data_IF_007978030047
#
_entry.id   IF_007978030047
#
_cell.length_a   1.000
_cell.length_b   1.000
_cell.length_c   1.000
_cell.angle_alpha   90.00
_cell.angle_beta   90.00
_cell.angle_gamma   90.00
#
_symmetry.space_group_name_H-M   'P 1'
#
loop_
_entity.id
_entity.type
_entity.pdbx_description
1 polymer ?
#
# COMPACT_ATOMS: atom_id res chain seq x y z
N UNK A 1 -27.21 2.40 57.04
CA UNK A 1 -26.60 0.93 55.66
C UNK A 1 -27.96 0.55 54.82
N UNK A 2 -28.98 0.23 55.63
CA UNK A 2 -30.81 -0.30 54.61
C UNK A 2 -30.95 0.80 53.78
N UNK A 3 -30.70 2.03 54.16
CA UNK A 3 -31.48 3.39 53.18
C UNK A 3 -30.12 3.44 51.99
N UNK A 4 -29.02 3.38 52.21
CA UNK A 4 -27.85 3.36 50.84
C UNK A 4 -27.88 2.23 49.72
N UNK A 5 -28.64 0.94 50.87
CA UNK A 5 -28.54 -0.14 49.57
C UNK A 5 -30.07 0.05 48.91
N UNK A 6 -31.26 0.55 49.65
CA UNK A 6 -32.01 0.40 48.67
C UNK A 6 -32.00 1.90 47.48
N UNK A 7 -31.01 2.56 47.81
CA UNK A 7 -30.78 3.93 46.52
C UNK A 7 -30.04 3.32 45.62
N UNK A 8 -28.96 2.31 45.98
CA UNK A 8 -28.36 1.75 44.98
C UNK A 8 -29.03 0.08 44.39
N UNK A 9 -30.20 -0.43 44.83
CA UNK A 9 -30.70 -1.14 43.81
C UNK A 9 -31.70 -0.62 42.79
N UNK A 10 -32.27 0.67 43.49
CA UNK A 10 -32.74 1.71 42.61
C UNK A 10 -31.86 2.11 41.51
N UNK A 11 -30.84 2.80 41.70
CA UNK A 11 -29.93 2.98 40.50
C UNK A 11 -30.14 2.02 39.80
N UNK A 12 -29.85 0.53 39.90
CA UNK A 12 -29.48 -0.91 39.29
C UNK A 12 -30.76 -0.79 38.65
N UNK A 13 -31.93 -1.12 39.20
CA UNK A 13 -33.09 -0.89 38.79
C UNK A 13 -33.36 0.08 37.28
N UNK A 14 -32.93 1.52 37.14
CA UNK A 14 -33.11 2.29 36.12
C UNK A 14 -32.01 2.02 35.28
N UNK A 15 -30.94 1.20 34.88
CA UNK A 15 -30.50 0.79 34.22
C UNK A 15 -30.57 -0.23 33.29
N UNK A 16 -31.63 -0.90 33.91
CA UNK A 16 -31.96 -2.20 32.92
C UNK A 16 -32.98 -1.55 31.73
N UNK A 17 -33.63 -0.72 31.64
CA UNK A 17 -34.28 0.03 30.37
C UNK A 17 -33.82 1.07 29.79
N UNK A 18 -32.48 1.50 29.87
CA UNK A 18 -31.83 1.85 28.11
C UNK A 18 -31.76 1.15 27.27
N UNK A 19 -33.07 2.04 26.45
CA UNK A 19 -33.16 1.10 25.52
C UNK A 19 -32.39 2.21 24.18
N UNK A 20 -31.01 1.09 23.76
CA UNK A 20 -30.23 1.71 23.12
C UNK A 20 -30.89 2.40 21.62
N UNK A 21 -30.85 3.66 21.76
CA UNK A 21 -31.69 4.90 20.81
C UNK A 21 -31.22 4.05 19.40
N UNK A 22 -32.06 3.64 18.55
CA UNK A 22 -31.63 2.76 17.23
C UNK A 22 -31.20 4.32 16.59
N UNK A 23 -30.38 4.75 15.78
CA UNK A 23 -30.10 5.99 14.95
C UNK A 23 -30.55 4.95 13.58
N UNK A 24 -30.97 5.69 12.24
CA UNK A 24 -30.83 5.45 11.46
C UNK A 24 -30.03 6.47 10.42
N UNK A 25 -28.97 6.03 9.54
CA UNK A 25 -28.10 7.32 8.74
C UNK A 25 -29.10 7.50 6.92
N UNK A 26 -29.94 8.35 6.79
CA UNK A 26 -30.38 9.10 5.94
C UNK A 26 -30.03 9.68 4.68
N UNK A 27 -29.57 9.13 3.71
CA UNK A 27 -28.71 9.73 2.56
C UNK A 27 -29.70 10.06 1.84
N UNK A 28 -30.39 11.57 1.33
CA UNK A 28 -31.25 12.14 0.54
C UNK A 28 -30.21 12.27 -0.93
N UNK A 29 -30.72 11.74 -1.56
CA UNK A 29 -30.30 12.23 -3.36
C UNK A 29 -30.78 13.17 -3.63
N UNK A 30 -29.97 14.00 -4.73
CA UNK A 30 -30.40 15.40 -5.05
C UNK A 30 -31.31 15.20 -6.17
N UNK A 31 -31.58 13.69 -6.91
CA UNK A 31 -33.16 13.58 -7.63
C UNK A 31 -34.30 13.47 -6.51
N UNK A 32 -34.12 13.70 -5.42
CA UNK A 32 -35.00 13.37 -3.89
C UNK A 32 -35.23 12.31 -3.37
N UNK A 33 -34.76 10.88 -3.98
CA UNK A 33 -34.64 9.36 -3.50
C UNK A 33 -33.82 9.68 -2.11
N UNK A 34 -34.58 8.93 -1.77
CA UNK A 34 -33.83 8.50 0.22
C UNK A 34 -33.51 7.00 0.43
N UNK A 35 -32.36 7.03 0.98
CA UNK A 35 -31.76 5.86 1.25
C UNK A 35 -31.59 5.91 2.70
N UNK A 36 -32.07 4.58 3.45
CA UNK A 36 -32.26 4.64 5.06
C UNK A 36 -31.20 3.48 4.81
N UNK A 37 -29.78 3.74 6.12
CA UNK A 37 -29.29 2.55 6.04
C UNK A 37 -29.27 2.41 8.42
N UNK A 38 -29.34 1.63 8.46
CA UNK A 38 -29.18 1.12 9.96
C UNK A 38 -27.95 1.82 10.39
N UNK A 39 -27.81 2.27 11.42
CA UNK A 39 -26.67 2.85 11.99
C UNK A 39 -25.64 1.69 12.59
N UNK A 40 -26.79 0.56 12.90
CA UNK A 40 -26.09 -0.72 13.31
C UNK A 40 -25.29 -1.34 12.52
N UNK A 41 -25.23 -1.15 10.69
CA UNK A 41 -24.77 -1.85 10.05
C UNK A 41 -24.15 -1.08 9.49
N UNK A 42 -23.36 0.63 10.04
CA UNK A 42 -22.12 1.12 9.77
C UNK A 42 -20.94 1.45 10.60
N UNK A 43 -20.13 1.11 10.01
CA UNK A 43 -18.94 0.43 10.30
C UNK A 43 -18.24 1.99 10.31
N UNK A 44 -18.35 2.32 9.14
CA UNK A 44 -17.56 3.93 9.29
C UNK A 44 -18.41 4.24 7.98
N UNK A 45 -18.52 5.84 7.71
CA UNK A 45 -18.81 6.85 6.92
C UNK A 45 -17.69 7.57 6.20
N UNK A 46 -17.03 7.66 5.37
CA UNK A 46 -15.87 8.33 4.65
C UNK A 46 -16.65 9.00 3.52
N UNK A 47 -15.90 10.22 3.40
CA UNK A 47 -16.20 11.58 2.28
C UNK A 47 -14.54 11.70 1.38
N UNK A 48 -15.04 11.40 0.40
CA UNK A 48 -13.49 11.14 -0.30
C UNK A 48 -13.75 11.55 -1.91
N UNK A 49 -12.86 12.59 -2.35
CA UNK A 49 -12.95 13.08 -3.76
C UNK A 49 -13.14 11.90 -4.80
N UNK A 50 -13.82 11.96 -5.41
CA UNK A 50 -13.79 11.12 -6.76
C UNK A 50 -12.23 11.48 -7.59
N UNK A 51 -12.37 10.14 -7.85
CA UNK A 51 -10.91 9.65 -8.82
C UNK A 51 -10.75 10.76 -10.00
N UNK A 52 -9.41 11.73 -9.94
CA UNK A 52 -9.35 12.91 -10.82
C UNK A 52 -7.58 12.45 -11.50
N UNK A 53 -7.58 12.63 -13.02
CA UNK A 53 -6.03 12.78 -13.58
C UNK A 53 -4.96 11.84 -13.02
N UNK A 54 -5.41 10.39 -12.85
CA UNK A 54 -4.69 9.40 -12.27
C UNK A 54 -3.53 9.05 -13.45
N UNK A 55 -4.13 9.08 -14.81
CA UNK A 55 -2.84 9.20 -15.94
C UNK A 55 -2.13 9.68 -15.60
N UNK A 56 -2.14 11.42 -15.26
CA UNK A 56 -0.93 11.85 -15.30
C UNK A 56 -0.02 11.92 -13.94
N UNK A 57 -0.03 10.50 -12.90
CA UNK A 57 1.00 10.61 -12.12
C UNK A 57 1.47 9.45 -12.53
N UNK A 58 3.34 9.86 -12.24
CA UNK A 58 4.15 9.06 -13.01
C UNK A 58 5.09 8.52 -11.76
N UNK A 59 5.92 7.65 -11.43
CA UNK A 59 7.32 7.10 -11.13
C UNK A 59 8.42 8.31 -11.56
N UNK A 60 8.58 9.11 -11.00
CA UNK A 60 9.81 10.54 -11.11
C UNK A 60 10.98 9.91 -10.71
N UNK A 61 11.06 9.24 -9.63
CA UNK A 61 12.04 8.87 -9.43
C UNK A 61 12.09 7.67 -8.15
N UNK A 62 13.14 6.08 -8.84
CA UNK A 62 13.14 5.16 -7.71
C UNK A 62 14.13 4.97 -7.48
N UNK A 63 14.49 4.77 -5.33
CA UNK A 63 15.81 5.08 -5.15
C UNK A 63 15.89 3.73 -4.11
N UNK A 64 16.67 2.26 -5.08
CA UNK A 64 16.51 1.37 -4.83
C UNK A 64 17.83 0.41 -3.90
N UNK A 65 18.54 1.41 -3.78
CA UNK A 65 20.14 1.24 -3.93
C UNK A 65 20.21 1.76 -1.90
N UNK A 66 20.52 2.69 -1.83
CA UNK A 66 20.80 3.81 -0.42
C UNK A 66 22.14 3.87 -0.91
N UNK A 67 22.96 4.85 0.17
CA UNK A 67 24.48 5.41 -0.25
C UNK A 67 25.92 4.36 0.25
N UNK A 68 26.19 4.28 -0.31
CA UNK A 68 27.64 3.22 -0.03
C UNK A 68 28.50 3.59 1.32
N UNK A 69 28.72 2.43 2.25
CA UNK A 69 28.77 2.34 3.53
C UNK A 69 30.21 2.74 3.63
N UNK A 70 30.59 3.67 4.52
CA UNK A 70 31.96 4.44 4.64
C UNK A 70 33.38 3.24 5.14
N UNK A 71 34.13 3.46 4.15
CA UNK A 71 34.90 1.97 4.43
C UNK A 71 34.71 0.74 4.00
N UNK A 72 33.29 0.80 3.68
CA UNK A 72 32.78 -0.51 2.76
C UNK A 72 31.96 -0.02 1.23
N UNK A 73 32.61 0.48 0.52
CA UNK A 73 31.85 0.97 -0.77
C UNK A 73 30.99 -0.55 -1.29
N UNK A 74 31.64 -1.54 -1.64
CA UNK A 74 30.51 -2.78 -1.82
C UNK A 74 29.39 -2.87 -1.51
N UNK A 75 29.30 -2.30 -0.01
CA UNK A 75 27.93 -2.33 0.63
C UNK A 75 27.26 -0.93 0.59
N UNK A 76 25.76 -0.79 0.64
CA UNK A 76 24.63 -0.08 0.59
C UNK A 76 24.00 0.14 2.22
N UNK A 77 23.64 1.25 2.47
CA UNK A 77 23.28 1.57 3.51
C UNK A 77 21.41 1.36 3.44
N UNK A 78 20.75 0.31 3.44
CA UNK A 78 19.32 -0.25 2.89
C UNK A 78 18.37 0.97 3.01
N UNK A 79 18.35 1.53 4.26
CA UNK A 79 17.59 2.41 4.83
C UNK A 79 16.73 3.58 4.13
N UNK A 80 17.56 4.18 3.17
CA UNK A 80 17.78 5.10 2.26
C UNK A 80 16.57 4.60 0.91
N UNK A 81 16.02 3.22 0.73
CA UNK A 81 14.97 3.12 -0.34
C UNK A 81 13.82 3.84 -0.13
N UNK A 82 13.08 4.08 -1.49
CA UNK A 82 12.54 5.29 -1.63
C UNK A 82 12.16 5.73 -3.11
N UNK A 83 11.01 5.94 -3.36
CA UNK A 83 10.40 6.49 -4.41
C UNK A 83 9.94 7.99 -4.58
N UNK A 84 9.14 8.53 -5.96
CA UNK A 84 9.02 10.24 -6.01
C UNK A 84 7.41 9.86 -7.12
N UNK A 85 6.84 9.94 -6.51
CA UNK A 85 5.20 9.85 -7.40
C UNK A 85 4.92 11.56 -7.67
N UNK A 86 4.57 11.69 -8.83
CA UNK A 86 5.14 13.15 -9.92
C UNK A 86 3.56 13.66 -10.38
N UNK A 87 2.67 14.08 -10.23
CA UNK A 87 1.77 14.93 -11.29
C UNK A 87 2.49 15.50 -11.86
N UNK A 88 2.23 15.12 -13.62
CA UNK A 88 2.87 15.83 -14.45
C UNK A 88 1.69 16.68 -15.78
N UNK A 89 0.70 16.77 -14.71
CA UNK A 89 -0.12 17.27 -15.11
C UNK A 89 -0.99 19.09 -14.70
N UNK A 90 -1.66 19.77 -14.98
CA UNK A 90 -2.23 20.76 -14.81
C UNK A 90 -3.35 20.52 -13.86
N UNK A 91 -3.57 19.78 -13.28
CA UNK A 91 -4.63 19.86 -12.23
C UNK A 91 -4.37 18.95 -11.46
N UNK A 92 -5.46 19.10 -10.37
CA UNK A 92 -4.96 17.88 -9.04
C UNK A 92 -5.45 16.70 -9.61
N UNK A 93 -4.62 15.55 -9.17
CA UNK A 93 -4.72 14.18 -9.27
C UNK A 93 -5.35 13.75 -7.94
N UNK A 94 -6.23 12.68 -8.02
CA UNK A 94 -7.22 12.17 -7.12
C UNK A 94 -7.04 10.52 -7.52
N UNK A 95 -6.12 9.73 -6.44
CA UNK A 95 -5.94 8.52 -6.62
C UNK A 95 -6.74 7.65 -5.75
N UNK A 96 -7.93 7.37 -5.78
CA UNK A 96 -8.22 6.43 -4.41
C UNK A 96 -7.81 4.71 -4.71
N UNK A 97 -7.53 4.07 -3.78
CA UNK A 97 -7.00 2.59 -3.96
C UNK A 97 -5.68 2.20 -5.10
N UNK A 98 -4.63 3.31 -4.42
CA UNK A 98 -3.70 3.27 -5.28
C UNK A 98 -2.83 2.44 -4.52
N UNK A 99 -2.06 1.51 -5.20
CA UNK A 99 -0.88 0.40 -4.51
C UNK A 99 0.04 0.03 -5.15
N UNK A 100 0.95 -0.79 -5.03
CA UNK A 100 2.26 -0.64 -5.39
C UNK A 100 2.65 -2.35 -6.07
N UNK A 101 3.48 -2.61 -6.52
CA UNK A 101 3.91 -3.87 -6.96
C UNK A 101 5.23 -3.87 -7.07
N UNK A 102 5.92 -5.11 -7.05
CA UNK A 102 6.90 -5.51 -7.75
C UNK A 102 6.94 -6.38 -8.69
N UNK A 103 7.58 -6.94 -9.89
CA UNK A 103 7.02 -7.52 -10.75
C UNK A 103 8.10 -9.27 -10.32
N UNK A 104 7.94 -9.63 -10.59
CA UNK A 104 8.47 -11.38 -10.46
C UNK A 104 8.21 -12.23 -12.15
N UNK A 105 9.39 -12.42 -12.59
CA UNK A 105 10.99 -12.06 -11.78
C UNK A 105 11.35 -10.78 -11.82
N UNK A 106 12.22 -10.84 -10.95
CA UNK A 106 13.28 -9.36 -11.39
C UNK A 106 13.64 -9.34 -12.54
N UNK A 107 13.92 -8.43 -13.71
CA UNK A 107 14.08 -8.40 -14.77
C UNK A 107 13.15 -8.90 -15.87
N UNK A 108 12.45 -8.39 -15.83
CA UNK A 108 11.50 -9.54 -17.10
C UNK A 108 11.62 -9.75 -18.53
N UNK A 109 12.41 -8.52 -18.65
CA UNK A 109 13.76 -8.90 -19.97
C UNK A 109 13.98 -10.18 -20.19
N UNK A 110 14.03 -10.92 -19.07
CA UNK A 110 15.12 -12.09 -18.98
C UNK A 110 14.83 -13.13 -19.88
N UNK A 111 14.81 -13.82 -20.75
CA UNK A 111 13.89 -14.79 -21.53
C UNK A 111 14.32 -16.12 -21.01
N UNK A 112 15.56 -16.08 -19.86
CA UNK A 112 15.62 -17.48 -19.46
C UNK A 112 15.03 -17.20 -18.02
N UNK A 113 13.46 -16.85 -17.76
CA UNK A 113 12.73 -16.77 -16.24
C UNK A 113 11.60 -17.71 -17.04
N UNK A 114 10.83 -18.35 -16.07
CA UNK A 114 9.99 -19.44 -16.33
C UNK A 114 8.50 -19.07 -17.30
N UNK A 115 8.64 -17.40 -17.00
CA UNK A 115 7.27 -16.80 -17.99
C UNK A 115 7.67 -17.03 -19.50
N UNK A 116 8.81 -16.97 -20.04
CA UNK A 116 8.73 -17.34 -21.13
C UNK A 116 8.68 -18.83 -22.03
N UNK A 117 8.28 -18.89 -22.91
CA UNK A 117 8.23 -20.07 -23.44
C UNK A 117 9.58 -20.75 -24.67
N UNK A 118 9.79 -21.60 -24.78
CA UNK A 118 10.44 -21.76 -25.36
C UNK A 118 10.83 -21.25 -27.31
N UNK A 119 11.53 -19.95 -27.29
CA UNK A 119 11.17 -18.91 -28.42
C UNK A 119 10.39 -17.92 -28.25
N UNK A 120 9.89 -17.99 -27.43
CA UNK A 120 9.07 -16.57 -27.11
C UNK A 120 9.89 -15.38 -26.55
N UNK A 121 9.38 -14.09 -27.58
CA UNK A 121 10.23 -12.83 -27.35
C UNK A 121 9.62 -12.14 -26.29
N UNK A 122 8.00 -12.33 -25.42
CA UNK A 122 7.22 -11.66 -24.37
C UNK A 122 7.16 -13.30 -23.56
N UNK A 123 6.73 -12.31 -21.92
CA UNK A 123 6.72 -13.42 -21.32
C UNK A 123 5.21 -13.81 -21.18
N UNK A 124 4.88 -14.80 -20.89
CA UNK A 124 3.26 -15.87 -21.14
C UNK A 124 2.42 -15.06 -20.41
N UNK A 125 2.68 -13.95 -19.04
CA UNK A 125 1.40 -13.09 -18.92
C UNK A 125 1.25 -12.17 -19.22
N UNK A 126 1.91 -11.42 -20.38
CA UNK A 126 1.39 -10.17 -21.34
C UNK A 126 0.26 -11.02 -22.48
N UNK A 127 0.23 -11.90 -22.88
CA UNK A 127 -0.84 -11.92 -23.39
C UNK A 127 -2.07 -12.67 -22.94
N UNK A 128 -1.77 -12.55 -21.65
CA UNK A 128 -3.26 -12.96 -20.43
C UNK A 128 -3.27 -11.76 -19.64
N UNK A 129 -3.12 -10.40 -20.18
CA UNK A 129 -3.24 -9.27 -19.23
C UNK A 129 -3.37 -9.02 -18.04
N UNK A 130 -1.70 -9.58 -17.65
CA UNK A 130 -1.84 -9.30 -16.33
C UNK A 130 -0.06 -9.19 -16.15
N UNK A 131 0.66 -8.88 -14.76
CA UNK A 131 1.61 -8.98 -14.61
C UNK A 131 1.65 -9.47 -13.16
N UNK A 132 2.98 -10.09 -12.80
CA UNK A 132 2.94 -11.09 -11.24
C UNK A 132 3.84 -9.96 -10.66
N UNK A 133 3.09 -9.58 -9.79
CA UNK A 133 3.36 -9.20 -8.29
C UNK A 133 3.80 -9.78 -7.53
N UNK A 134 5.56 -9.68 -7.24
CA UNK A 134 6.17 -10.59 -5.93
C UNK A 134 5.66 -10.41 -4.35
N UNK A 135 5.56 -11.34 -3.85
CA UNK A 135 5.69 -11.25 -2.01
C UNK A 135 4.35 -10.47 -1.81
N UNK A 136 3.94 -9.33 -1.90
CA UNK A 136 3.25 -9.18 -1.39
C UNK A 136 2.88 -7.53 -2.14
N UNK A 137 1.85 -6.58 -1.58
CA UNK A 137 2.12 -5.38 -2.44
C UNK A 137 1.82 -4.72 -0.96
N UNK A 138 1.87 -3.29 -1.10
CA UNK A 138 1.87 -1.53 -0.42
C UNK A 138 0.62 -1.05 -0.74
N UNK A 139 -0.28 -0.37 -0.42
CA UNK A 139 -1.11 0.45 -0.66
C UNK A 139 -1.22 1.70 0.49
N UNK A 140 -1.82 2.22 -0.24
CA UNK A 140 -2.13 3.79 0.72
C UNK A 140 -3.63 3.51 0.70
N UNK A 141 -4.05 3.53 2.37
CA UNK A 141 -5.30 3.01 3.04
C UNK A 141 -6.42 4.51 3.14
N UNK A 142 -5.70 5.54 2.44
CA UNK A 142 -6.82 6.93 2.07
C UNK A 142 -6.42 7.20 0.68
N UNK A 143 -7.32 8.17 0.09
CA UNK A 143 -7.12 8.71 -1.38
C UNK A 143 -5.60 9.61 -1.39
N UNK A 144 -4.63 9.41 -2.69
CA UNK A 144 -3.56 9.76 -2.84
C UNK A 144 -4.16 11.39 -3.48
N UNK A 145 -4.00 12.54 -3.19
CA UNK A 145 -3.63 13.94 -3.08
C UNK A 145 -2.64 14.35 -4.02
N UNK A 146 -2.63 14.56 -5.18
CA UNK A 146 -1.45 15.51 -5.77
C UNK A 146 -1.30 16.50 -6.26
N UNK A 147 -1.24 17.87 -5.93
CA UNK A 147 -1.30 18.80 -6.69
C UNK A 147 -0.92 19.05 -7.81
N UNK A 148 -1.69 20.09 -8.80
CA UNK A 148 -0.57 20.36 -10.17
C UNK A 148 0.48 20.50 -10.35
N UNK A 149 1.66 19.92 -11.16
CA UNK A 149 3.24 19.72 -11.58
C UNK A 149 3.76 19.71 -9.89
N UNK A 150 3.15 18.71 -8.84
CA UNK A 150 3.94 18.50 -7.31
C UNK A 150 4.01 17.22 -6.97
N UNK A 151 4.25 16.87 -6.19
CA UNK A 151 5.25 15.50 -5.93
C UNK A 151 4.91 15.00 -4.38
N UNK A 152 4.87 13.83 -4.11
CA UNK A 152 4.90 12.94 -3.28
C UNK A 152 6.12 12.35 -2.69
N UNK A 153 6.64 12.17 -1.80
CA UNK A 153 8.08 10.92 -1.65
C UNK A 153 7.22 10.25 -1.16
N UNK A 154 7.85 8.74 -0.82
CA UNK A 154 7.31 7.72 -0.49
C UNK A 154 8.56 7.03 0.16
N UNK A 155 9.07 6.61 1.78
CA UNK A 155 10.03 5.49 2.49
C UNK A 155 9.62 4.47 1.83
N UNK A 156 10.19 3.64 1.39
CA UNK A 156 10.42 2.28 1.40
C UNK A 156 10.95 1.63 2.69
N UNK A 157 11.88 2.28 3.30
CA UNK A 157 12.50 1.11 4.10
C UNK A 157 12.87 2.75 5.28
N UNK A 158 13.26 2.39 6.66
CA UNK A 158 13.76 3.65 7.40
C UNK A 158 13.26 4.81 7.49
N UNK A 159 11.89 5.51 7.61
CA UNK A 159 11.32 6.28 7.91
C UNK A 159 11.61 7.56 9.40
N UNK A 160 13.26 7.77 9.40
CA UNK A 160 13.92 7.87 10.42
C UNK A 160 14.67 9.15 9.69
N UNK A 161 15.26 9.81 10.56
CA UNK A 161 16.69 10.34 10.25
C UNK A 161 17.43 9.50 9.93
N UNK A 162 17.94 9.36 8.82
CA UNK A 162 19.29 8.47 8.28
C UNK A 162 20.25 9.14 8.38
N UNK A 163 20.52 10.20 8.34
CA UNK A 163 21.78 11.41 7.95
C UNK A 163 22.89 11.21 9.51
N UNK A 164 21.87 10.72 10.28
CA UNK A 164 22.29 10.59 11.92
C UNK A 164 23.47 9.31 11.90
N UNK A 165 23.02 8.51 11.18
CA UNK A 165 23.85 7.20 11.33
C UNK A 165 24.67 7.59 9.93
N UNK A 166 24.33 8.04 8.76
CA UNK A 166 25.30 8.57 7.62
C UNK A 166 25.19 9.45 6.94
N UNK A 167 25.67 10.45 7.43
CA UNK A 167 25.63 11.93 6.83
C UNK A 167 25.29 12.22 4.90
N UNK A 168 25.09 10.92 4.33
CA UNK A 168 25.57 11.47 3.13
C UNK A 168 24.06 10.75 2.87
N UNK A 169 22.89 10.30 3.75
CA UNK A 169 21.77 9.76 3.68
C UNK A 169 20.70 10.40 3.71
N UNK A 170 19.62 10.13 3.60
CA UNK A 170 18.25 10.71 3.55
C UNK A 170 17.81 11.28 4.74
N UNK A 171 17.29 12.29 5.34
CA UNK A 171 16.03 12.35 6.48
C UNK A 171 15.16 12.41 5.93
N UNK A 172 14.48 11.22 6.16
CA UNK A 172 13.14 11.15 5.83
C UNK A 172 11.81 11.45 7.15
N UNK A 173 12.76 11.82 8.29
CA UNK A 173 11.84 12.47 9.23
C UNK A 173 11.23 13.81 8.84
N UNK A 174 9.91 13.72 8.09
CA UNK A 174 9.68 14.52 7.62
C UNK A 174 8.13 14.46 7.25
N UNK A 175 7.48 15.65 7.76
CA UNK A 175 5.35 15.70 8.04
C UNK A 175 4.81 15.79 6.64
N UNK A 176 5.54 15.61 5.60
CA UNK A 176 4.86 15.27 4.34
C UNK A 176 5.51 14.51 3.53
N UNK A 177 6.34 13.16 4.05
CA UNK A 177 6.73 12.22 3.33
C UNK A 177 5.51 10.81 3.81
N UNK A 178 5.19 10.08 3.27
CA UNK A 178 4.49 8.37 3.08
C UNK A 178 5.59 7.76 3.71
N UNK A 179 5.13 6.66 4.70
CA UNK A 179 6.16 5.51 4.60
C UNK A 179 5.34 4.08 4.26
N UNK A 180 6.18 3.10 3.74
CA UNK A 180 5.90 2.07 3.97
C UNK A 180 6.22 1.66 5.73
N UNK A 181 5.02 1.18 6.40
CA UNK A 181 5.25 1.17 7.42
C UNK A 181 3.84 0.42 8.31
N UNK A 182 3.70 -1.16 8.18
CA UNK A 182 2.33 -1.58 8.72
C UNK A 182 2.81 -2.50 9.59
N UNK A 183 2.84 -2.55 10.79
CA UNK A 183 3.47 -3.21 12.19
C UNK A 183 1.98 -4.76 12.12
N UNK A 184 1.33 -5.07 11.36
CA UNK A 184 0.05 -5.71 11.36
C UNK A 184 0.73 -6.80 10.64
N UNK A 185 1.08 -6.20 9.39
CA UNK A 185 1.31 -6.86 8.01
C UNK A 185 2.87 -8.57 8.25
N UNK A 186 2.96 -8.65 7.44
CA UNK A 186 4.12 -9.55 7.24
C UNK A 186 5.63 -9.11 6.68
N UNK A 187 5.57 -7.60 6.37
CA UNK A 187 7.17 -7.11 6.32
C UNK A 187 6.99 -6.18 7.75
N UNK A 188 7.24 -7.20 8.80
CA UNK A 188 7.77 -6.16 10.13
C UNK A 188 9.00 -6.76 10.43
N UNK A 189 10.02 -6.76 9.71
CA UNK A 189 11.55 -6.85 9.98
C UNK A 189 11.52 -5.27 10.64
N UNK A 190 12.37 -5.02 11.74
CA UNK A 190 12.46 -4.20 12.86
C UNK A 190 13.93 -3.51 12.04
N UNK A 191 14.19 -4.51 11.62
CA UNK A 191 15.58 -3.28 10.65
C UNK A 191 15.63 -3.08 9.62
N UNK A 192 14.65 -3.14 9.06
CA UNK A 192 14.27 -2.53 7.43
C UNK A 192 13.05 -1.06 7.97
N UNK A 193 11.69 -1.80 8.99
CA UNK A 193 10.51 -0.96 9.11
C UNK A 193 10.64 -0.32 10.35
N UNK A 194 11.57 0.22 10.91
CA UNK A 194 11.70 0.98 12.38
C UNK A 194 10.23 2.10 12.90
N UNK A 195 10.34 2.02 14.14
CA UNK A 195 9.21 2.85 14.29
C UNK A 195 9.18 4.19 13.04
N UNK A 196 8.04 4.95 12.47
CA UNK A 196 8.84 6.13 11.85
C UNK A 196 8.65 7.05 12.92
N UNK A 197 9.50 8.40 12.45
CA UNK A 197 9.44 9.10 13.19
C UNK A 197 8.24 9.88 13.58
N UNK A 198 8.32 10.59 14.59
CA UNK A 198 6.69 11.00 15.28
C UNK A 198 5.87 12.33 14.44
N UNK A 199 6.90 13.07 13.35
CA UNK A 199 6.75 13.85 12.83
C UNK A 199 6.04 13.65 11.57
N UNK A 200 5.91 12.23 11.33
CA UNK A 200 5.11 11.30 10.09
C UNK A 200 4.03 11.20 10.82
N UNK A 201 2.98 11.51 10.54
CA UNK A 201 1.24 11.36 10.48
C UNK A 201 0.75 9.86 10.39
N UNK A 202 0.80 9.40 11.19
CA UNK A 202 -0.18 7.88 11.12
C UNK A 202 -0.81 7.51 9.77
N UNK A 203 -1.87 8.67 9.56
CA UNK A 203 -2.43 8.75 7.99
C UNK A 203 -2.06 8.43 6.94
N UNK A 204 0.11 9.18 6.85
CA UNK A 204 0.51 8.40 5.60
C UNK A 204 1.28 7.42 6.01
N UNK A 205 0.69 6.12 6.84
CA UNK A 205 1.86 5.22 6.91
C UNK A 205 0.75 4.38 5.95
N UNK A 206 1.45 3.85 4.56
CA UNK A 206 0.77 2.58 3.79
C UNK A 206 0.66 1.46 4.53
N UNK A 207 -0.58 0.89 4.05
CA UNK A 207 -0.91 -0.57 4.48
C UNK A 207 -0.16 -1.90 3.28
N UNK A 208 0.18 -2.82 4.09
CA UNK A 208 0.41 -3.59 3.23
C UNK A 208 -0.46 -5.43 3.43
N UNK A 209 -0.39 -5.87 2.25
CA UNK A 209 -0.71 -7.42 2.41
C UNK A 209 0.34 -8.38 1.72
N UNK A 210 1.07 -9.23 2.89
CA UNK A 210 1.67 -10.38 2.31
C UNK A 210 0.86 -11.68 1.54
N UNK A 211 1.56 -12.10 0.37
CA UNK A 211 0.88 -13.35 -0.07
C UNK A 211 2.00 -14.54 -0.13
N UNK A 212 3.13 -13.57 -0.17
CA UNK A 212 4.35 -14.64 -0.63
C UNK A 212 5.14 -15.05 0.78
N UNK A 213 6.64 -14.99 0.87
CA UNK A 213 7.57 -15.60 1.48
C UNK A 213 8.33 -14.72 1.96
N UNK A 214 8.08 -13.05 2.65
CA UNK A 214 9.14 -12.41 3.10
C UNK A 214 8.81 -11.97 4.13
N UNK A 215 9.80 -11.69 5.11
CA UNK A 215 10.00 -10.43 6.44
C UNK A 215 10.13 -8.65 6.68
N UNK A 216 10.81 -8.35 4.88
CA UNK A 216 10.94 -7.43 4.46
C UNK A 216 10.19 -7.76 3.02
N UNK A 217 9.99 -6.46 2.14
CA UNK A 217 9.58 -6.06 1.13
C UNK A 217 10.86 -6.43 -0.09
N UNK A 218 10.84 -6.98 -0.80
CA UNK A 218 12.25 -7.17 -1.57
C UNK A 218 12.32 -6.47 -2.58
N UNK A 219 12.18 -4.75 -2.30
CA UNK A 219 12.82 -3.55 -3.24
C UNK A 219 14.29 -3.98 -3.28
N UNK A 220 14.95 -4.57 -4.36
CA UNK A 220 16.45 -5.27 -4.43
C UNK A 220 17.13 -3.71 -5.36
N UNK A 221 18.68 -3.66 -5.26
CA UNK A 221 19.09 -3.03 -6.13
C UNK A 221 19.58 -3.87 -7.73
N UNK A 222 18.79 -5.34 -7.69
CA UNK A 222 19.22 -5.95 -8.51
C UNK A 222 17.40 -6.06 -9.61
N UNK A 223 17.72 -4.68 -10.60
CA UNK A 223 16.77 -4.95 -11.61
C UNK A 223 15.29 -5.10 -11.18
N UNK A 224 14.83 -4.42 -10.23
CA UNK A 224 13.31 -5.02 -10.15
C UNK A 224 12.56 -4.09 -11.23
N UNK A 225 11.58 -4.64 -11.93
CA UNK A 225 10.25 -4.28 -12.37
C UNK A 225 9.39 -3.73 -10.89
N UNK A 226 9.54 -2.37 -10.99
CA UNK A 226 8.70 -1.53 -9.67
C UNK A 226 7.51 -0.42 -10.77
N UNK A 227 5.96 -1.05 -9.99
CA UNK A 227 5.25 -0.16 -10.49
C UNK A 227 4.04 -0.08 -9.36
N UNK A 228 3.17 1.17 -10.29
CA UNK A 228 2.01 1.78 -9.40
C UNK A 228 0.67 1.33 -10.06
N UNK A 229 -0.59 0.71 -9.27
CA UNK A 229 -1.68 0.63 -9.59
C UNK A 229 -2.51 0.84 -9.40
N UNK A 230 -3.79 1.08 -9.73
CA UNK A 230 -5.36 1.13 -9.25
C UNK A 230 -6.16 0.20 -9.30
N UNK A 231 -6.41 -0.63 -8.15
CA UNK A 231 -7.66 -1.31 -8.07
C UNK A 231 -8.93 -0.95 -8.31
N UNK A 232 -9.59 -1.59 -9.28
CA UNK A 232 -11.01 -1.33 -9.88
C UNK A 232 -11.72 -1.87 -8.91
N UNK A 233 -13.14 -1.43 -8.84
CA UNK A 233 -14.09 -2.29 -8.55
C UNK A 233 -13.95 -3.05 -6.68
N UNK A 234 -12.78 -2.98 -6.28
CA UNK A 234 -12.43 -3.87 -5.09
C UNK A 234 -11.33 -2.64 -4.42
N UNK A 235 -11.12 -2.95 -3.26
CA UNK A 235 -9.65 -2.49 -2.28
C UNK A 235 -8.71 -3.38 -2.70
N UNK A 236 -7.55 -2.75 -2.56
CA UNK A 236 -6.47 -3.59 -2.72
C UNK A 236 -6.16 -4.89 -1.62
N UNK A 237 -6.48 -4.30 -0.69
CA UNK A 237 -6.47 -5.42 0.44
C UNK A 237 -7.46 -6.90 0.12
N UNK A 238 -8.49 -6.37 -0.07
CA UNK A 238 -9.49 -7.37 -0.68
C UNK A 238 -9.07 -7.80 -2.14
N UNK A 239 -8.59 -7.28 -2.97
CA UNK A 239 -7.90 -8.33 -4.03
C UNK A 239 -6.71 -8.94 -3.60
N UNK A 240 -5.73 -8.62 -3.10
CA UNK A 240 -4.42 -9.54 -2.87
C UNK A 240 -4.81 -10.37 -1.55
N UNK A 241 -6.01 -10.32 -0.83
CA UNK A 241 -6.64 -11.09 -0.27
C UNK A 241 -7.25 -12.43 -0.47
N UNK A 242 -8.13 -12.05 -2.09
CA UNK A 242 -8.78 -13.17 -2.58
C UNK A 242 -7.38 -13.93 -3.22
N UNK A 243 -7.52 -15.46 -2.66
CA UNK A 243 -7.18 -16.60 -3.50
C UNK A 243 -6.54 -16.90 -4.78
N UNK A 244 -8.10 -16.39 -5.57
CA UNK A 244 -8.27 -16.51 -6.61
C UNK A 244 -7.44 -15.77 -7.79
N UNK A 245 -6.84 -14.91 -7.23
CA UNK A 245 -5.90 -13.97 -7.93
C UNK A 245 -4.18 -14.60 -7.65
N UNK A 246 -4.33 -15.28 -7.06
CA UNK A 246 -2.58 -15.47 -6.83
C UNK A 246 -2.47 -16.97 -7.67
N UNK A 247 -1.18 -16.57 -8.21
CA UNK A 247 -0.13 -17.72 -9.21
C UNK A 247 0.80 -18.10 -8.72
N UNK A 248 1.12 -18.66 -9.83
CA UNK A 248 2.68 -19.04 -9.44
C UNK A 248 3.45 -19.22 -10.75
N UNK A 249 5.25 -19.04 -11.04
CA UNK A 249 5.36 -18.97 -12.06
C UNK A 249 5.52 -20.36 -12.92
N UNK A 250 4.91 -20.81 -13.98
CA UNK A 250 5.23 -21.72 -14.74
C UNK A 250 6.63 -22.68 -14.16
N UNK A 251 5.95 -24.37 -13.72
CA UNK A 251 6.95 -25.20 -13.39
C UNK A 251 7.46 -25.09 -12.01
N UNK A 252 7.09 -23.99 -11.68
CA UNK A 252 7.75 -23.69 -9.76
C UNK A 252 6.58 -24.31 -8.60
N UNK A 253 6.75 -24.86 -8.01
CA UNK A 253 6.04 -25.21 -6.66
C UNK A 253 5.02 -23.95 -6.17
N UNK A 254 3.83 -25.06 -5.87
CA UNK A 254 2.63 -23.79 -5.48
C UNK A 254 2.86 -24.19 -3.93
N UNK A 255 3.63 -22.69 -3.18
CA UNK A 255 3.62 -22.79 -2.02
C UNK A 255 3.86 -21.00 -1.86
N UNK A 256 4.48 -20.47 -0.77
CA UNK A 256 4.66 -19.19 -0.87
C UNK A 256 5.52 -18.46 -1.44
N UNK A 257 6.44 -18.81 -1.33
CA UNK A 257 7.69 -18.61 -1.81
C UNK A 257 7.44 -17.96 -3.60
N UNK A 258 6.90 -18.86 -4.31
CA UNK A 258 6.18 -19.14 -5.07
C UNK A 258 4.91 -17.75 -5.83
N UNK A 259 5.02 -17.59 -4.77
CA UNK A 259 3.41 -16.85 -4.47
C UNK A 259 3.40 -15.75 -5.65
N UNK A 260 2.41 -15.49 -6.34
CA UNK A 260 2.71 -13.48 -6.97
C UNK A 260 1.11 -13.55 -7.45
N UNK A 261 0.94 -12.60 -7.55
CA UNK A 261 -0.59 -12.01 -7.60
C UNK A 261 -0.84 -11.34 -8.93
N UNK A 262 -1.95 -11.88 -9.39
CA UNK A 262 -2.00 -11.35 -10.93
C UNK A 262 -2.76 -10.13 -11.42
N UNK A 263 -1.67 -8.94 -11.17
CA UNK A 263 -2.05 -7.77 -11.16
C UNK A 263 -2.70 -7.46 -12.77
N UNK A 264 -4.05 -7.05 -13.55
CA UNK A 264 -4.49 -6.72 -14.44
C UNK A 264 -3.82 -5.47 -14.79
N UNK A 265 -3.23 -5.81 -16.07
CA UNK A 265 -2.38 -4.34 -17.15
C UNK A 265 -3.23 -2.68 -17.68
N UNK A 266 -4.11 -3.31 -17.37
CA UNK A 266 -5.16 -1.80 -17.34
C UNK A 266 -5.16 -1.10 -16.27
N UNK A 267 -5.13 -1.80 -14.50
CA UNK A 267 -4.82 -1.21 -13.17
C UNK A 267 -3.69 0.05 -13.55
N UNK A 268 -2.30 -0.65 -14.48
CA UNK A 268 -1.12 0.19 -13.92
C UNK A 268 -1.17 0.98 -14.50
N UNK A 269 -0.62 1.95 -13.53
CA UNK A 269 -0.56 3.67 -14.06
C UNK A 269 0.68 4.01 -14.42
N UNK A 270 2.01 3.22 -13.75
CA UNK A 270 3.14 3.51 -14.31
C UNK A 270 4.01 2.70 -14.01
N UNK A 271 5.39 2.09 -15.07
CA UNK A 271 6.08 1.20 -14.12
C UNK A 271 7.58 1.98 -15.04
N UNK A 272 8.59 1.27 -14.00
CA UNK A 272 10.11 1.21 -14.24
C UNK A 272 10.53 -0.46 -14.04
N UNK A 273 11.39 -0.23 -14.72
CA UNK A 273 12.35 -1.30 -14.55
C UNK A 273 13.88 -0.82 -14.59
N UNK A 274 14.75 -1.29 -13.54
CA UNK A 274 15.99 -0.59 -13.30
C UNK A 274 17.05 -1.61 -13.36
#
# INVERSE_FOLDING_TARGET
>A
MKKILLLLVAMFAFIGNINAQVWDMVVTHNDGTVQVIKASDVKNVTFQLPDQNTDQVIIKELYTTGVPIENDPKNFFQMDKGFILYNNGGKTAVISNLAIGILDPYNAQSVANAWYSTGATEPSYVSQGWVPAACGIWYFPNSLIIEPYSQVVICCMGAIDNTKTYPQSINYANKDYYTMYDPESGFKNPKYYPTPADVIPTSQYLKAVEYGQANAWPLSVTSPGFFIFQTKNTTPAAFANDASNITYAPGKAQNKINAVLKVPTDWIIDGVEV
#
